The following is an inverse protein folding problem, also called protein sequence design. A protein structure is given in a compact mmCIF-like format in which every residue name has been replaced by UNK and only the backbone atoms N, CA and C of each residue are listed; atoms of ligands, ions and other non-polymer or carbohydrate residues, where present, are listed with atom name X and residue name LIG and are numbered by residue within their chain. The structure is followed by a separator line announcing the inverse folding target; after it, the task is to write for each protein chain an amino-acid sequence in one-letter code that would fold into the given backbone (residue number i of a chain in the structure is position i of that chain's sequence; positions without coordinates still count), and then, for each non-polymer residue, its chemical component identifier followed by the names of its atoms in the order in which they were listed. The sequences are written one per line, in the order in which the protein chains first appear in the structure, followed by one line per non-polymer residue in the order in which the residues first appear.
data_IF_715684924637
#
_entry.id   IF_715684924637
#
_cell.length_a   1.000
_cell.length_b   1.000
_cell.length_c   1.000
_cell.angle_alpha   90.00
_cell.angle_beta   90.00
_cell.angle_gamma   90.00
#
_symmetry.space_group_name_H-M   'P 1'
#
loop_
_entity.id
_entity.type
_entity.pdbx_description
1 polymer ?
#
# COMPACT_ATOMS: atom_id res chain seq x y z
N UNK A 1 5.97 -34.93 7.17
CA UNK A 1 6.64 -34.40 6.38
C UNK A 1 5.91 -33.52 5.49
N UNK A 2 4.60 -34.30 4.30
CA UNK A 2 3.76 -34.01 3.46
C UNK A 2 2.31 -32.69 4.03
N UNK A 3 2.43 -33.12 5.37
CA UNK A 3 1.93 -32.41 6.19
C UNK A 3 2.30 -31.13 7.34
N UNK A 4 3.28 -30.72 6.78
CA UNK A 4 4.09 -29.45 6.74
C UNK A 4 2.86 -28.24 6.93
N UNK A 5 2.73 -27.07 7.96
CA UNK A 5 1.98 -26.37 7.95
C UNK A 5 2.57 -25.24 8.39
N UNK A 6 2.42 -23.73 7.41
CA UNK A 6 2.81 -22.65 8.12
C UNK A 6 1.75 -21.66 8.40
N UNK A 7 1.86 -21.41 9.70
CA UNK A 7 0.52 -21.13 10.46
C UNK A 7 1.11 -20.58 11.68
N UNK A 8 0.12 -19.32 12.21
CA UNK A 8 -0.39 -18.72 13.88
C UNK A 8 -0.62 -19.58 14.12
N UNK A 9 -0.05 -21.00 15.14
CA UNK A 9 -0.54 -22.16 15.55
C UNK A 9 -1.91 -21.54 16.51
N UNK A 10 -2.06 -20.71 17.45
CA UNK A 10 -3.06 -20.24 17.76
C UNK A 10 -4.32 -19.04 17.54
N UNK A 11 -4.03 -18.76 16.58
CA UNK A 11 -5.20 -18.27 15.30
C UNK A 11 -4.50 -16.54 15.29
N UNK A 12 -3.71 -16.21 16.12
CA UNK A 12 -3.35 -15.08 16.18
C UNK A 12 -3.25 -14.16 15.23
N UNK A 13 -3.66 -12.56 14.93
CA UNK A 13 -3.30 -12.03 13.80
C UNK A 13 -1.99 -11.86 14.25
N UNK A 14 -1.24 -11.32 12.82
CA UNK A 14 0.20 -11.15 12.87
C UNK A 14 -0.09 -9.15 13.48
N UNK A 15 0.68 -8.85 14.39
CA UNK A 15 0.83 -7.42 14.95
C UNK A 15 1.58 -6.29 14.28
N UNK A 16 2.59 -7.17 13.52
CA UNK A 16 3.44 -5.95 13.17
C UNK A 16 4.08 -5.51 12.57
N UNK A 17 4.49 -3.76 12.24
CA UNK A 17 3.96 -3.13 11.28
C UNK A 17 4.75 -2.89 10.17
N UNK A 18 5.39 -3.87 10.10
CA UNK A 18 6.59 -4.74 9.06
C UNK A 18 5.93 -5.91 8.41
N UNK A 19 4.89 -6.84 8.44
CA UNK A 19 4.65 -8.08 8.34
C UNK A 19 3.96 -7.84 6.82
N UNK A 20 3.50 -6.70 6.49
CA UNK A 20 2.88 -6.54 5.08
C UNK A 20 4.37 -7.27 3.61
N UNK A 21 4.99 -6.58 4.20
CA UNK A 21 6.25 -7.40 3.24
C UNK A 21 6.62 -8.41 3.12
N UNK A 22 5.96 -9.64 3.80
CA UNK A 22 6.04 -11.21 4.03
C UNK A 22 5.34 -10.97 2.46
N UNK A 23 4.47 -10.54 1.72
CA UNK A 23 3.61 -10.27 0.66
C UNK A 23 5.09 -10.67 -0.38
N UNK A 24 6.01 -10.01 -0.04
CA UNK A 24 6.63 -9.89 -1.37
C UNK A 24 7.90 -11.07 -1.36
N UNK A 25 7.85 -11.31 -0.08
CA UNK A 25 9.14 -12.78 0.09
C UNK A 25 8.26 -13.73 -0.43
N UNK A 26 6.94 -13.95 -0.12
CA UNK A 26 6.50 -15.48 -0.52
C UNK A 26 6.57 -15.50 -1.95
N UNK A 27 7.17 -16.47 -2.72
CA UNK A 27 7.39 -16.27 -4.04
C UNK A 27 6.36 -17.15 -4.83
N UNK A 28 5.52 -17.99 -4.12
CA UNK A 28 4.54 -19.16 -4.88
C UNK A 28 2.76 -18.05 -4.87
N UNK A 29 2.73 -16.66 -4.07
CA UNK A 29 1.33 -16.29 -4.08
C UNK A 29 0.92 -17.13 -3.37
N UNK A 30 1.09 -17.72 -2.06
CA UNK A 30 0.73 -18.19 -0.70
C UNK A 30 -0.07 -17.07 0.38
N UNK A 31 0.93 -15.84 0.16
CA UNK A 31 0.98 -15.09 1.24
C UNK A 31 0.90 -14.01 0.04
N UNK A 32 -0.74 -13.27 0.28
CA UNK A 32 -1.17 -12.10 -0.80
C UNK A 32 -1.50 -10.88 0.05
N UNK A 33 -1.22 -9.77 -0.65
CA UNK A 33 -2.17 -9.05 -0.26
C UNK A 33 -3.96 -9.00 -0.59
N UNK A 34 -4.57 -8.79 0.84
CA UNK A 34 -5.93 -9.26 0.89
C UNK A 34 -6.57 -7.77 0.23
N UNK A 35 -6.43 -6.90 0.64
CA UNK A 35 -6.77 -5.39 -0.17
C UNK A 35 -6.59 -5.37 -1.61
N UNK A 36 -5.75 -5.83 -2.39
CA UNK A 36 -5.56 -5.85 -3.35
C UNK A 36 -5.61 -6.83 -4.61
N UNK A 37 -6.26 -8.19 -3.67
CA UNK A 37 -6.42 -9.67 -3.96
C UNK A 37 -7.77 -9.10 -5.33
N UNK A 38 -7.21 -9.76 -6.34
CA UNK A 38 -8.03 -9.93 -7.74
C UNK A 38 -8.56 -8.26 -8.10
N UNK A 39 -7.88 -7.01 -7.78
CA UNK A 39 -8.37 -6.37 -8.48
C UNK A 39 -7.25 -5.90 -9.92
N UNK A 40 -5.98 -6.18 -9.92
CA UNK A 40 -5.30 -5.59 -11.34
C UNK A 40 -4.64 -7.54 -11.57
N UNK A 41 -3.50 -7.14 -12.46
CA UNK A 41 -2.63 -8.18 -12.88
C UNK A 41 -1.14 -6.92 -13.32
N UNK A 42 -0.21 -7.75 -13.17
CA UNK A 42 1.36 -7.08 -12.95
C UNK A 42 1.49 -6.21 -14.49
N UNK A 43 1.18 -7.15 -15.72
CA UNK A 43 1.31 -6.10 -16.75
C UNK A 43 0.38 -5.43 -17.23
N UNK A 44 -1.07 -5.25 -16.45
CA UNK A 44 -1.75 -4.09 -16.75
C UNK A 44 -1.45 -2.64 -16.09
N UNK A 45 -0.32 -2.89 -15.38
CA UNK A 45 0.30 -1.67 -14.39
C UNK A 45 1.18 -0.97 -14.72
N UNK A 46 1.34 0.32 -14.54
CA UNK A 46 1.85 1.45 -14.45
C UNK A 46 3.04 1.51 -13.45
N UNK A 47 4.12 1.61 -13.78
CA UNK A 47 5.29 1.55 -12.82
C UNK A 47 5.81 3.28 -12.23
N UNK A 48 5.65 3.21 -11.27
CA UNK A 48 6.74 4.55 -11.16
C UNK A 48 6.75 4.65 -9.93
N UNK A 49 8.60 5.06 -9.95
CA UNK A 49 9.35 5.03 -9.26
C UNK A 49 8.74 6.44 -8.41
N UNK A 50 8.71 6.11 -6.93
CA UNK A 50 8.27 7.47 -6.02
C UNK A 50 8.87 7.40 -4.69
N UNK A 51 9.24 8.15 -3.75
CA UNK A 51 9.30 8.43 -2.49
C UNK A 51 8.14 8.50 -1.55
N UNK A 52 7.80 7.14 -0.53
CA UNK A 52 6.94 7.96 0.62
C UNK A 52 6.89 8.75 1.37
N UNK A 53 6.25 9.24 1.91
CA UNK A 53 5.59 10.36 2.72
C UNK A 53 4.50 10.55 4.23
N UNK A 54 4.66 8.85 4.46
CA UNK A 54 3.75 8.59 5.46
C UNK A 54 4.05 8.59 6.73
N UNK A 55 5.59 8.56 6.59
CA UNK A 55 6.98 8.92 8.10
C UNK A 55 8.02 9.97 7.62
N UNK A 56 9.43 9.98 8.36
CA UNK A 56 10.15 10.70 8.10
C UNK A 56 11.31 9.99 7.96
N UNK A 57 11.09 8.94 7.14
CA UNK A 57 12.49 7.68 6.98
C UNK A 57 12.20 8.40 4.84
N UNK A 58 11.24 8.54 4.28
CA UNK A 58 11.05 8.76 2.97
C UNK A 58 11.67 7.22 2.42
N UNK A 59 11.18 6.47 2.75
CA UNK A 59 11.63 5.05 1.94
C UNK A 59 11.00 5.11 0.09
N UNK A 60 11.73 4.31 -0.08
CA UNK A 60 12.27 4.21 -1.80
C UNK A 60 11.14 3.07 -2.05
N UNK A 61 9.95 3.64 -2.91
CA UNK A 61 8.57 3.34 -3.18
C UNK A 61 8.63 2.76 -4.83
N UNK A 62 7.43 1.78 -5.37
CA UNK A 62 7.26 2.20 -6.47
C UNK A 62 5.60 1.71 -6.40
N UNK A 63 4.89 2.86 -7.28
CA UNK A 63 3.45 3.08 -7.17
C UNK A 63 3.42 2.13 -8.67
N UNK A 64 2.18 1.40 -8.43
CA UNK A 64 1.65 0.62 -9.28
C UNK A 64 0.30 0.88 -9.37
N UNK A 65 0.05 1.82 -10.58
CA UNK A 65 -1.03 2.40 -11.19
C UNK A 65 -1.78 1.69 -12.49
N UNK A 66 -3.33 2.11 -12.43
CA UNK A 66 -3.95 1.73 -13.50
C UNK A 66 -4.84 2.86 -13.86
N UNK A 67 -4.35 3.35 -14.90
CA UNK A 67 -5.31 4.68 -15.20
C UNK A 67 -5.28 5.27 -14.10
N UNK A 68 -6.20 6.07 -13.56
CA UNK A 68 -6.13 6.98 -12.92
C UNK A 68 -6.01 6.99 -11.53
N UNK A 69 -6.06 5.41 -11.50
CA UNK A 69 -6.40 4.76 -9.96
C UNK A 69 -4.81 4.39 -9.33
N UNK A 70 -4.37 4.18 -7.90
CA UNK A 70 -3.33 3.68 -7.41
C UNK A 70 -3.91 2.40 -7.06
N UNK A 71 -3.52 1.35 -7.23
CA UNK A 71 -3.44 -0.26 -7.17
C UNK A 71 -3.12 -0.61 -6.18
N UNK A 72 -1.33 -0.50 -6.07
CA UNK A 72 -0.71 -0.72 -4.83
C UNK A 72 1.06 -0.06 -4.82
N UNK A 73 1.17 -0.26 -3.60
CA UNK A 73 2.50 0.59 -3.11
C UNK A 73 3.57 -0.62 -2.72
N UNK A 74 4.90 -0.96 -3.47
CA UNK A 74 5.58 -1.66 -3.29
C UNK A 74 7.37 -0.66 -2.99
N UNK A 75 7.78 -2.15 -2.37
CA UNK A 75 9.23 -1.18 -1.86
C UNK A 75 10.11 -1.10 -3.10
N UNK A 76 11.36 -0.55 -2.94
CA UNK A 76 12.30 0.14 -4.02
C UNK A 76 13.33 -0.32 -3.48
N UNK A 77 14.43 -1.45 -3.79
CA UNK A 77 15.76 -1.86 -3.03
C UNK A 77 16.29 0.11 -2.84
N UNK A 78 16.45 0.07 -1.61
CA UNK A 78 17.26 1.29 -1.76
C UNK A 78 18.26 1.18 -0.09
N UNK A 79 19.69 0.51 -0.33
CA UNK A 79 20.51 0.01 0.62
C UNK A 79 20.80 1.35 1.67
N UNK A 80 20.61 2.87 1.17
CA UNK A 80 21.32 3.92 2.18
C UNK A 80 19.88 4.37 3.18
N UNK A 81 18.15 3.63 2.84
CA UNK A 81 17.46 3.85 3.72
C UNK A 81 16.23 2.97 4.05
N UNK A 82 16.28 2.28 3.19
CA UNK A 82 15.16 1.08 3.42
C UNK A 82 15.50 -0.23 2.95
N UNK A 83 16.40 -0.56 2.46
CA UNK A 83 16.91 -1.72 1.91
C UNK A 83 15.83 -2.44 1.36
N UNK A 84 14.67 -2.94 0.99
CA UNK A 84 13.58 -3.74 0.46
C UNK A 84 12.26 -3.79 1.23
N UNK A 85 12.53 -3.29 2.76
CA UNK A 85 11.27 -3.01 3.65
C UNK A 85 10.24 -1.69 3.39
N UNK A 86 9.02 -1.37 3.62
CA UNK A 86 8.29 -0.68 3.89
C UNK A 86 7.33 -0.85 5.28
N UNK A 87 6.95 0.10 5.83
CA UNK A 87 6.02 0.39 6.68
C UNK A 87 4.35 -0.85 5.81
N UNK A 88 3.92 -1.40 7.17
CA UNK A 88 2.46 -1.07 6.47
C UNK A 88 1.45 0.13 6.52
N UNK A 89 2.20 0.79 7.06
CA UNK A 89 1.05 2.09 6.82
C UNK A 89 1.33 2.45 5.18
N UNK A 90 2.71 2.64 4.67
CA UNK A 90 3.36 2.78 3.52
C UNK A 90 2.07 1.82 2.47
N UNK A 91 2.05 0.08 2.57
CA UNK A 91 2.16 -0.34 1.84
C UNK A 91 0.68 -0.30 2.08
N UNK A 92 0.15 -0.04 2.45
CA UNK A 92 -1.36 0.18 2.57
C UNK A 92 -2.25 1.12 2.48
N UNK A 93 -1.68 2.38 2.45
CA UNK A 93 -2.87 4.05 2.22
C UNK A 93 -3.34 4.16 1.37
N UNK A 94 -2.85 3.52 0.42
CA UNK A 94 -3.35 3.85 -1.25
C UNK A 94 -4.54 3.73 -1.73
N UNK A 95 -5.75 2.79 -0.67
CA UNK A 95 -7.10 2.67 -0.64
C UNK A 95 -7.40 4.08 -0.07
N UNK A 96 -6.63 5.06 0.42
CA UNK A 96 -7.36 6.08 0.69
C UNK A 96 -7.04 7.33 -0.09
N UNK A 97 -6.32 7.05 -0.98
CA UNK A 97 -5.88 7.76 -2.18
C UNK A 97 -7.39 8.43 -2.54
N UNK A 98 -8.27 7.12 -3.24
CA UNK A 98 -9.64 7.33 -3.56
C UNK A 98 -10.81 7.80 -3.11
N UNK A 99 -11.02 7.51 -1.79
CA UNK A 99 -12.15 8.04 -0.56
C UNK A 99 -11.62 9.93 -0.11
N UNK A 100 -12.63 10.15 0.07
CA UNK A 100 -12.54 11.84 0.99
C UNK A 100 -11.65 12.56 0.39
N UNK A 101 -11.52 12.45 -0.57
CA UNK A 101 -10.75 13.14 -1.99
C UNK A 101 -11.79 14.63 -1.91
N UNK A 102 -10.76 16.17 -1.66
CA UNK A 102 -11.61 17.43 -1.90
C UNK A 102 -11.17 17.41 -3.83
N UNK A 103 -12.20 17.87 -4.24
CA UNK A 103 -12.50 17.43 -5.60
C UNK A 103 -12.42 18.84 -6.45
N UNK A 104 -12.86 19.77 -5.72
CA UNK A 104 -13.36 21.10 -6.02
C UNK A 104 -12.85 22.09 -4.74
N UNK A 105 -12.55 23.64 -4.74
CA UNK A 105 -12.16 24.33 -3.92
C UNK A 105 -13.47 24.30 -3.25
N UNK A 106 -13.13 24.66 -1.43
CA UNK A 106 -14.76 24.97 -0.88
C UNK A 106 -14.61 26.24 -0.04
N UNK A 107 -15.43 27.22 0.40
CA UNK A 107 -15.14 28.39 1.17
C UNK A 107 -15.92 27.98 2.28
N UNK A 108 -16.12 28.59 3.51
CA UNK A 108 -17.19 28.81 4.85
C UNK A 108 -17.74 29.69 4.36
N UNK A 109 -19.15 29.45 4.14
CA UNK A 109 -20.30 30.18 4.02
C UNK A 109 -21.74 29.48 5.34
N UNK A 110 -21.56 30.78 6.55
CA UNK A 110 -22.73 30.48 7.59
C UNK A 110 -22.37 29.21 8.27
N UNK A 111 -21.04 28.67 8.39
CA UNK A 111 -20.28 27.93 9.06
C UNK A 111 -20.26 26.31 8.69
N UNK A 112 -21.18 26.48 7.57
CA UNK A 112 -20.72 25.24 6.60
C UNK A 112 -19.87 25.25 5.49
N UNK A 113 -19.24 24.72 4.50
CA UNK A 113 -18.65 24.14 3.31
C UNK A 113 -19.71 24.30 2.85
N UNK A 114 -19.60 25.49 1.43
CA UNK A 114 -20.25 25.42 0.10
C UNK A 114 -18.92 25.36 -1.07
N UNK A 115 -19.27 25.04 -1.90
CA UNK A 115 -18.44 24.99 -3.29
C UNK A 115 -18.49 26.25 -3.77
N UNK A 116 -16.79 26.51 -3.95
CA UNK A 116 -16.38 27.86 -4.71
C UNK A 116 -16.65 27.46 -6.28
N UNK A 117 -16.96 28.41 -6.96
CA UNK A 117 -17.07 29.24 -8.52
C UNK A 117 -16.10 29.80 -8.84
#
# INVERSE_FOLDING_TARGET
GEDAEITTYLENAMTSELQGNVIDLCPVGALTSKPYAFQARPWELTKTESIDVMDAVGSAIRVDSRGREVMRILPRTNEAVNEEWISDKTRFIWDGLRTQRLDRPYVRKYGKLAPAS
#
